data_IF_049427091039
#
_entry.id   IF_049427091039
#
_cell.length_a   1.000
_cell.length_b   1.000
_cell.length_c   1.000
_cell.angle_alpha   90.00
_cell.angle_beta   90.00
_cell.angle_gamma   90.00
#
_symmetry.space_group_name_H-M   'P 1'
#
loop_
_entity.id
_entity.type
_entity.pdbx_description
1 polymer ?
#
# COMPACT_ATOMS: atom_id res chain seq x y z
N UNK A 1 11.99 -49.30 24.18
CA UNK A 1 11.77 -48.38 23.19
C UNK A 1 10.16 -48.13 23.37
N UNK A 2 9.76 -46.70 24.21
CA UNK A 2 8.52 -46.38 24.32
C UNK A 2 7.97 -46.61 22.64
N UNK A 3 6.54 -46.90 22.80
CA UNK A 3 5.89 -46.15 21.88
C UNK A 3 5.18 -45.12 21.44
N UNK A 4 5.78 -44.38 20.61
CA UNK A 4 5.30 -42.94 20.47
C UNK A 4 3.65 -42.58 21.02
N UNK A 5 3.55 -41.85 22.25
CA UNK A 5 2.32 -41.43 22.65
C UNK A 5 1.23 -40.60 21.33
N UNK A 6 0.09 -41.32 21.80
CA UNK A 6 -1.10 -40.26 20.50
C UNK A 6 -0.50 -38.54 20.32
N UNK A 7 0.11 -37.74 21.24
CA UNK A 7 0.46 -36.82 21.40
C UNK A 7 1.91 -36.49 20.47
N UNK A 8 2.27 -36.90 20.19
CA UNK A 8 3.69 -37.45 19.42
C UNK A 8 3.30 -37.49 17.78
N UNK A 9 2.55 -38.48 17.35
CA UNK A 9 2.03 -38.33 16.44
C UNK A 9 1.27 -37.38 15.71
N UNK A 10 0.13 -36.89 16.42
CA UNK A 10 -0.81 -36.19 16.53
C UNK A 10 0.55 -34.35 15.53
N UNK A 11 1.60 -34.46 16.91
CA UNK A 11 2.26 -32.87 16.62
C UNK A 11 3.05 -32.86 15.29
N UNK A 12 3.12 -34.67 14.90
CA UNK A 12 4.15 -35.00 13.68
C UNK A 12 3.14 -34.47 12.34
N UNK A 13 1.87 -35.03 12.63
CA UNK A 13 0.61 -34.45 11.56
C UNK A 13 0.53 -32.95 11.43
N UNK A 14 0.58 -32.37 12.68
CA UNK A 14 0.07 -30.67 12.79
C UNK A 14 1.40 -30.41 11.60
N UNK A 15 2.72 -30.34 12.09
CA UNK A 15 4.04 -30.16 11.67
C UNK A 15 3.82 -30.35 10.27
N UNK A 16 3.62 -31.44 9.48
CA UNK A 16 3.54 -31.53 8.06
C UNK A 16 2.29 -30.55 7.66
N UNK A 17 1.00 -30.48 8.02
CA UNK A 17 -0.12 -30.05 7.60
C UNK A 17 0.49 -28.18 7.38
N UNK A 18 1.06 -27.70 8.48
CA UNK A 18 1.59 -26.58 9.09
C UNK A 18 2.53 -25.81 8.03
N UNK A 19 3.08 -26.90 7.73
CA UNK A 19 4.40 -26.72 6.82
C UNK A 19 3.97 -26.03 5.23
N UNK A 20 3.00 -27.60 4.79
CA UNK A 20 2.60 -27.86 3.90
C UNK A 20 1.66 -26.34 3.33
N UNK A 21 1.36 -26.55 4.07
CA UNK A 21 0.16 -24.64 3.97
C UNK A 21 0.88 -23.58 3.86
N UNK A 22 2.11 -23.49 4.82
CA UNK A 22 2.50 -22.34 4.45
C UNK A 22 3.47 -22.14 3.63
N UNK A 23 3.91 -23.34 2.86
CA UNK A 23 5.12 -23.27 1.52
C UNK A 23 3.88 -22.99 0.40
N UNK A 24 2.80 -23.75 0.40
CA UNK A 24 1.89 -23.90 -1.14
C UNK A 24 1.61 -21.94 -0.67
N UNK A 25 0.79 -21.65 0.23
CA UNK A 25 0.46 -20.18 0.46
C UNK A 25 1.33 -19.51 -0.45
N UNK A 26 2.37 -19.23 0.27
CA UNK A 26 3.88 -18.73 0.15
C UNK A 26 4.23 -18.55 -1.61
N UNK A 27 4.37 -20.11 -1.80
CA UNK A 27 4.61 -19.50 -3.05
C UNK A 27 3.45 -19.10 -4.03
N UNK A 28 2.24 -20.45 -3.89
CA UNK A 28 1.09 -19.03 -4.62
C UNK A 28 0.62 -17.46 -4.38
N UNK A 29 1.21 -17.21 -3.36
CA UNK A 29 1.90 -15.62 -3.22
C UNK A 29 2.50 -14.91 -4.18
N UNK A 30 3.94 -15.69 -4.22
CA UNK A 30 4.75 -15.48 -5.20
C UNK A 30 4.60 -15.39 -5.99
N UNK A 31 3.91 -16.34 -7.29
CA UNK A 31 3.14 -16.24 -8.01
C UNK A 31 2.46 -15.24 -9.15
N UNK A 32 1.57 -15.13 -7.59
CA UNK A 32 0.62 -13.89 -7.90
C UNK A 32 1.20 -12.49 -7.64
N UNK A 33 2.07 -12.07 -7.01
CA UNK A 33 2.93 -11.15 -6.35
C UNK A 33 2.57 -9.32 -7.48
N UNK A 34 2.86 -9.77 -8.45
CA UNK A 34 2.61 -8.69 -9.59
C UNK A 34 1.15 -8.09 -9.22
N UNK A 35 0.40 -8.65 -8.87
CA UNK A 35 -1.59 -8.45 -8.84
C UNK A 35 -1.24 -7.66 -7.08
N UNK A 36 -0.28 -7.77 -6.10
CA UNK A 36 -0.21 -7.06 -4.96
C UNK A 36 1.37 -6.31 -4.80
N UNK A 37 1.16 -5.77 -5.80
CA UNK A 37 2.65 -4.56 -5.76
C UNK A 37 2.25 -3.40 -4.88
N UNK A 38 1.19 -3.19 -3.84
CA UNK A 38 1.33 -2.46 -2.88
C UNK A 38 1.57 -2.99 -1.64
N UNK A 39 1.75 -4.72 -1.60
CA UNK A 39 2.36 -5.22 -0.34
C UNK A 39 3.52 -5.77 -0.18
N UNK A 40 4.02 -5.49 0.82
CA UNK A 40 5.81 -5.28 1.02
C UNK A 40 5.99 -6.67 1.10
N UNK A 41 6.33 -7.13 0.09
CA UNK A 41 6.84 -8.61 -0.42
C UNK A 41 8.16 -9.55 0.41
N UNK A 42 9.47 -8.62 0.77
CA UNK A 42 10.27 -9.11 1.43
C UNK A 42 9.71 -9.16 2.73
N UNK A 43 8.99 -8.70 3.77
CA UNK A 43 8.60 -8.55 5.00
C UNK A 43 7.63 -9.55 5.10
N UNK A 44 6.62 -9.63 4.49
CA UNK A 44 5.54 -10.98 3.96
C UNK A 44 6.56 -12.10 4.40
N UNK A 45 7.40 -12.83 3.51
CA UNK A 45 8.24 -13.65 3.58
C UNK A 45 9.35 -13.73 4.73
N UNK A 46 9.75 -12.59 5.15
CA UNK A 46 10.16 -12.88 6.33
C UNK A 46 9.32 -13.26 7.99
N UNK A 47 8.53 -12.55 7.42
CA UNK A 47 7.31 -13.08 8.91
C UNK A 47 7.21 -14.86 8.35
N UNK A 48 6.73 -14.97 7.27
CA UNK A 48 6.51 -16.49 6.90
C UNK A 48 7.32 -17.01 7.15
N UNK A 49 8.71 -16.68 7.05
CA UNK A 49 10.31 -17.86 7.77
C UNK A 49 9.73 -17.20 9.04
N UNK A 50 9.68 -16.78 10.10
CA UNK A 50 9.95 -16.99 11.37
C UNK A 50 8.99 -17.09 11.56
N UNK A 51 7.86 -17.83 11.05
CA UNK A 51 6.83 -18.74 11.46
C UNK A 51 7.13 -20.22 11.48
N UNK A 52 8.03 -20.30 10.51
CA UNK A 52 8.19 -21.98 10.29
C UNK A 52 9.45 -21.88 11.46
N UNK A 53 10.30 -21.03 11.83
CA UNK A 53 11.05 -21.28 13.12
C UNK A 53 10.63 -21.24 14.30
N UNK A 54 9.45 -20.86 14.56
CA UNK A 54 8.76 -20.79 15.92
C UNK A 54 8.07 -21.81 15.98
N UNK A 55 7.42 -22.06 15.25
CA UNK A 55 6.74 -23.46 14.47
C UNK A 55 7.13 -24.76 14.86
N UNK A 56 7.99 -24.70 13.82
CA UNK A 56 9.04 -25.63 13.42
C UNK A 56 9.53 -26.34 15.42
N UNK A 57 10.31 -25.27 15.47
CA UNK A 57 10.70 -25.18 17.05
C UNK A 57 10.07 -25.94 18.47
N UNK A 58 8.98 -25.41 18.14
CA UNK A 58 7.75 -25.83 18.86
C UNK A 58 7.31 -27.61 19.21
N UNK A 59 6.84 -27.68 17.44
CA UNK A 59 6.49 -28.89 17.11
C UNK A 59 7.43 -30.03 17.72
N UNK A 60 8.72 -29.65 17.02
CA UNK A 60 10.31 -30.71 16.92
C UNK A 60 10.13 -30.91 18.68
N UNK A 61 9.84 -29.79 19.40
CA UNK A 61 9.76 -30.15 20.69
C UNK A 61 8.70 -31.02 22.09
N UNK A 62 7.23 -30.85 20.99
CA UNK A 62 6.38 -31.50 20.99
C UNK A 62 6.33 -33.20 20.73
N UNK A 63 7.15 -33.35 19.39
CA UNK A 63 7.49 -34.84 18.57
C UNK A 63 8.97 -35.62 20.05
N UNK A 64 9.94 -34.86 20.05
CA UNK A 64 10.81 -35.38 20.71
C UNK A 64 10.84 -34.33 22.28
N UNK A 65 10.00 -34.83 23.12
CA UNK A 65 9.91 -34.37 24.21
C UNK A 65 11.20 -34.51 25.32
N UNK A 66 12.10 -35.50 25.14
CA UNK A 66 13.11 -35.96 25.87
C UNK A 66 14.42 -35.53 25.14
N UNK A 67 14.83 -35.79 24.03
CA UNK A 67 15.95 -35.59 23.52
C UNK A 67 15.96 -34.29 22.22
N UNK A 68 15.10 -33.71 22.20
CA UNK A 68 15.18 -31.84 21.72
C UNK A 68 15.62 -30.70 23.10
N UNK A 69 16.85 -30.33 22.81
CA UNK A 69 17.64 -29.78 23.47
C UNK A 69 16.56 -27.64 23.49
N UNK A 70 16.51 -28.09 24.75
CA UNK A 70 15.75 -26.77 25.12
C UNK A 70 16.40 -25.19 24.70
N UNK A 71 17.69 -25.42 24.44
CA UNK A 71 17.94 -24.05 23.87
C UNK A 71 17.45 -23.98 22.34
N UNK A 72 17.39 -25.27 21.74
CA UNK A 72 17.08 -24.53 20.45
C UNK A 72 15.72 -24.62 20.16
N UNK A 73 14.85 -24.49 21.33
CA UNK A 73 13.77 -24.25 21.60
C UNK A 73 13.71 -22.69 22.07
N UNK A 74 14.80 -22.47 22.62
CA UNK A 74 14.92 -21.25 22.92
C UNK A 74 15.07 -20.00 21.91
N UNK A 75 16.11 -20.57 21.04
CA UNK A 75 17.20 -19.87 19.44
C UNK A 75 15.51 -19.89 18.85
N UNK A 76 14.83 -20.80 18.60
CA UNK A 76 14.01 -20.31 17.68
C UNK A 76 12.40 -19.42 17.99
N UNK A 77 12.26 -19.61 19.18
CA UNK A 77 11.23 -18.64 20.32
C UNK A 77 12.12 -17.15 19.91
N UNK A 78 13.25 -17.04 20.18
CA UNK A 78 13.55 -15.57 20.29
C UNK A 78 13.57 -15.17 18.83
N UNK A 79 14.47 -15.93 17.81
CA UNK A 79 14.57 -15.13 16.10
C UNK A 79 13.62 -15.62 15.37
N UNK A 80 12.33 -16.67 15.76
CA UNK A 80 11.61 -16.54 15.03
C UNK A 80 9.93 -15.61 15.50
N UNK A 81 10.16 -15.32 16.50
CA UNK A 81 9.47 -14.13 17.09
C UNK A 81 10.00 -12.77 16.71
N UNK A 82 10.87 -12.50 16.98
CA UNK A 82 11.69 -11.20 16.48
C UNK A 82 11.20 -10.58 14.82
N UNK A 83 11.53 -12.07 13.97
CA UNK A 83 11.79 -11.78 12.60
C UNK A 83 10.65 -11.64 12.38
N UNK A 84 9.06 -12.32 12.93
CA UNK A 84 7.56 -11.95 13.13
C UNK A 84 7.47 -10.84 13.56
N UNK A 85 7.52 -10.34 14.72
CA UNK A 85 7.37 -9.33 15.18
C UNK A 85 7.91 -7.97 14.35
N UNK A 86 8.97 -8.22 13.70
CA UNK A 86 9.67 -6.75 13.67
C UNK A 86 8.69 -6.59 12.04
N UNK A 87 8.63 -7.74 11.24
CA UNK A 87 8.38 -7.70 10.19
C UNK A 87 6.47 -7.54 10.00
N UNK A 88 5.89 -7.78 10.79
CA UNK A 88 4.27 -6.73 11.14
C UNK A 88 4.14 -5.46 11.56
N UNK A 89 5.24 -5.07 12.76
CA UNK A 89 5.61 -3.73 12.42
C UNK A 89 5.69 -2.66 11.56
N UNK A 90 6.80 -3.61 10.80
CA UNK A 90 7.70 -3.27 9.72
C UNK A 90 6.30 -2.74 8.73
N UNK A 91 5.58 -3.65 8.56
CA UNK A 91 4.08 -3.40 7.55
C UNK A 91 3.24 -2.56 8.10
N UNK A 92 2.84 -2.70 9.05
CA UNK A 92 2.34 -1.14 9.84
C UNK A 92 2.75 0.22 9.36
N UNK A 93 4.02 0.48 9.18
CA UNK A 93 4.92 1.74 9.86
C UNK A 93 4.94 2.22 8.19
N UNK A 94 4.74 0.85 7.16
CA UNK A 94 5.18 0.94 5.83
C UNK A 94 3.34 1.63 5.11
N UNK A 95 2.32 0.96 5.52
CA UNK A 95 1.35 1.14 5.20
C UNK A 95 0.89 2.63 5.83
N UNK A 96 0.78 3.31 6.84
CA UNK A 96 0.72 4.37 7.67
C UNK A 96 1.35 5.49 6.92
N UNK A 97 2.90 5.41 6.45
CA UNK A 97 3.51 6.14 5.37
C UNK A 97 2.86 6.49 3.94
N UNK A 98 2.34 4.72 4.06
CA UNK A 98 1.70 5.09 2.32
C UNK A 98 0.49 6.06 2.31
N UNK A 99 0.01 5.35 2.99
CA UNK A 99 -1.62 6.16 3.02
C UNK A 99 -1.21 7.57 3.30
N UNK A 100 -0.59 8.04 4.27
CA UNK A 100 -0.54 9.49 4.89
C UNK A 100 0.05 10.31 3.11
N UNK A 101 0.91 9.31 2.44
CA UNK A 101 1.42 10.17 1.39
C UNK A 101 0.73 10.60 0.39
N UNK A 102 -0.40 9.19 -0.08
CA UNK A 102 -1.34 9.21 -0.97
C UNK A 102 -2.66 10.53 -0.49
N UNK A 103 -2.72 10.22 0.62
CA UNK A 103 -3.90 11.20 1.23
C UNK A 103 -3.07 12.86 1.38
N UNK A 104 -2.40 13.18 1.38
CA UNK A 104 -1.42 14.28 1.11
C UNK A 104 -1.75 14.62 -0.19
N UNK A 105 -0.89 13.70 -1.39
CA UNK A 105 -1.75 14.16 -3.26
C UNK A 105 -3.24 14.12 -3.42
N UNK A 106 -3.51 13.62 -2.48
CA UNK A 106 -5.15 14.63 -2.94
C UNK A 106 -5.65 15.67 -2.06
N UNK A 107 -5.70 15.76 -0.97
CA UNK A 107 -5.68 17.11 -0.58
C UNK A 107 -4.69 18.29 -0.94
N UNK A 108 -3.91 18.07 -1.74
CA UNK A 108 -2.93 18.87 -2.10
C UNK A 108 -3.54 19.48 -4.04
N UNK A 109 -4.48 18.41 -4.41
CA UNK A 109 -4.90 18.99 -5.83
C UNK A 109 -6.75 19.44 -5.19
N UNK A 110 -6.97 18.97 -4.47
CA UNK A 110 -9.02 19.69 -4.25
C UNK A 110 -8.04 21.13 -3.73
N UNK A 111 -7.39 21.84 -3.19
CA UNK A 111 -7.21 23.30 -2.92
C UNK A 111 -6.22 23.53 -4.26
N UNK A 112 -5.74 23.23 -5.36
CA UNK A 112 -5.91 23.90 -6.45
C UNK A 112 -7.11 24.56 -7.16
N UNK A 113 -7.60 23.36 -7.54
CA UNK A 113 -9.10 24.01 -7.82
C UNK A 113 -10.36 24.96 -7.61
N UNK A 114 -9.51 25.28 -6.14
CA UNK A 114 -10.34 27.01 -5.56
C UNK A 114 -9.60 27.92 -6.02
N UNK A 115 -7.96 27.79 -6.49
CA UNK A 115 -7.53 28.89 -6.61
C UNK A 115 -7.66 29.97 -8.05
N UNK A 116 -8.86 29.93 -8.53
CA UNK A 116 -8.91 30.54 -10.01
C UNK A 116 -9.21 32.05 -9.98
N UNK A 117 -8.78 32.37 -8.75
CA UNK A 117 -9.43 34.54 -8.98
C UNK A 117 -8.90 35.28 -7.82
N UNK A 118 -7.24 34.53 -7.42
CA UNK A 118 -6.61 35.12 -6.82
C UNK A 118 -5.21 36.19 -7.20
N UNK A 119 -4.12 36.57 -7.11
CA UNK A 119 -3.10 37.40 -7.06
C UNK A 119 -2.04 36.30 -7.28
N UNK A 120 -1.62 36.07 -8.11
CA UNK A 120 -0.47 35.98 -8.89
C UNK A 120 0.58 35.20 -7.91
N UNK A 121 0.67 36.63 -6.81
CA UNK A 121 1.90 36.14 -5.66
C UNK A 121 1.11 35.41 -4.59
N UNK A 122 -0.17 34.96 -4.22
CA UNK A 122 -0.64 34.03 -3.42
C UNK A 122 -0.47 32.48 -4.36
N UNK A 123 -0.48 32.57 -5.36
CA UNK A 123 -0.77 31.20 -6.22
C UNK A 123 1.13 30.62 -5.81
N UNK A 124 1.64 31.32 -6.12
CA UNK A 124 3.42 30.85 -5.73
C UNK A 124 3.97 31.10 -4.90
N UNK A 125 3.60 31.36 -3.50
CA UNK A 125 3.61 30.99 -2.32
C UNK A 125 2.68 29.90 -1.84
N UNK A 126 1.47 29.52 -2.65
CA UNK A 126 0.43 28.25 -2.45
C UNK A 126 1.56 26.52 -2.94
N UNK A 127 2.27 27.17 -4.01
CA UNK A 127 2.73 26.21 -4.83
C UNK A 127 3.98 25.98 -3.84
N UNK A 128 4.53 26.63 -3.65
CA UNK A 128 6.05 26.50 -2.71
C UNK A 128 5.61 25.31 -1.98
N UNK A 129 4.25 26.00 -1.11
CA UNK A 129 4.30 25.71 0.10
C UNK A 129 3.73 23.77 0.09
N UNK A 130 2.82 23.46 -0.67
CA UNK A 130 2.53 22.47 -1.22
C UNK A 130 3.87 21.42 -1.81
N UNK A 131 4.47 22.18 -2.50
CA UNK A 131 5.82 21.69 -3.02
C UNK A 131 6.60 20.85 -1.82
N UNK A 132 6.64 21.46 -0.55
CA UNK A 132 7.42 21.44 0.18
C UNK A 132 6.79 20.17 1.19
N UNK A 133 5.29 20.95 1.25
CA UNK A 133 4.25 19.60 1.88
C UNK A 133 4.35 17.54 1.26
N UNK A 134 4.22 18.44 0.04
CA UNK A 134 4.55 16.77 -0.85
C UNK A 134 5.76 16.36 -0.54
N UNK A 135 7.05 16.61 -0.75
CA UNK A 135 8.08 16.64 -0.82
C UNK A 135 8.45 16.01 0.39
N UNK A 136 8.15 16.85 1.48
CA UNK A 136 8.52 16.37 3.08
C UNK A 136 7.91 14.70 3.01
N UNK A 137 6.74 14.82 2.29
CA UNK A 137 6.17 13.04 2.95
C UNK A 137 6.65 12.06 1.51
N UNK A 138 7.20 12.52 0.71
CA UNK A 138 8.12 11.49 -0.12
C UNK A 138 9.44 11.33 -0.18
N UNK A 139 9.68 11.97 1.01
CA UNK A 139 11.20 12.37 1.69
C UNK A 139 11.11 10.90 2.72
N UNK A 140 9.76 11.11 3.60
CA UNK A 140 9.87 10.06 4.58
C UNK A 140 9.42 8.73 3.80
N UNK A 141 8.65 8.60 2.87
CA UNK A 141 8.23 7.27 1.74
C UNK A 141 9.80 7.16 1.44
N UNK A 142 10.76 7.47 1.05
CA UNK A 142 11.76 7.15 0.68
C UNK A 142 12.78 6.67 2.05
N UNK A 143 12.36 6.62 2.80
CA UNK A 143 12.99 6.83 4.12
C UNK A 143 12.64 5.31 4.64
N UNK A 144 11.15 4.98 4.73
CA UNK A 144 10.84 3.47 4.64
C UNK A 144 10.27 2.91 3.46
N UNK A 145 11.67 2.55 2.53
CA UNK A 145 11.54 2.10 1.58
C UNK A 145 11.62 0.31 2.69
N UNK A 146 11.16 -0.48 1.49
CA UNK A 146 11.37 -1.72 2.05
C UNK A 146 12.78 -2.55 2.03
N UNK A 147 14.07 -1.93 1.48
CA UNK A 147 14.93 -2.10 1.60
C UNK A 147 15.69 -1.58 2.60
N UNK A 148 14.99 -0.47 3.14
CA UNK A 148 16.05 0.24 4.22
C UNK A 148 15.47 -0.64 5.76
N UNK A 149 13.98 -0.91 5.85
CA UNK A 149 13.17 -1.55 6.67
C UNK A 149 13.65 -2.59 6.86
N UNK A 150 14.23 -3.71 5.72
CA UNK A 150 14.77 -4.81 6.07
C UNK A 150 16.38 -4.92 6.77
N UNK A 151 16.74 -3.87 6.07
CA UNK A 151 18.52 -4.06 6.73
C UNK A 151 18.12 -3.40 8.29
N UNK A 152 16.90 -2.73 8.69
CA UNK A 152 16.72 -2.23 10.16
C UNK A 152 16.25 -3.73 10.81
N UNK A 153 15.79 -4.24 10.26
CA UNK A 153 15.27 -5.80 11.02
C UNK A 153 16.28 -6.46 11.07
N UNK A 154 17.26 -6.70 9.80
CA UNK A 154 18.35 -7.77 10.23
C UNK A 154 19.62 -6.93 10.96
N UNK A 155 19.28 -5.70 11.27
CA UNK A 155 20.44 -5.08 12.52
C UNK A 155 19.80 -5.67 13.77
N UNK A 156 18.22 -5.19 14.21
CA UNK A 156 17.66 -5.66 15.19
C UNK A 156 18.36 -7.42 15.46
N UNK A 157 18.07 -8.04 14.44
CA UNK A 157 18.15 -9.48 14.56
C UNK A 157 19.60 -10.02 15.40
N UNK A 158 20.65 -8.82 14.57
CA UNK A 158 22.03 -9.11 14.76
C UNK A 158 22.22 -9.44 16.42
N UNK A 159 21.33 -8.07 16.78
CA UNK A 159 22.18 -7.59 18.17
C UNK A 159 21.24 -8.39 19.23
N UNK A 160 20.01 -9.17 18.87
CA UNK A 160 18.85 -10.17 19.39
C UNK A 160 19.75 -11.47 19.36
N UNK A 161 20.40 -11.82 18.50
CA UNK A 161 21.47 -13.06 17.96
C UNK A 161 22.52 -13.09 19.11
N UNK A 162 23.68 -11.98 19.14
CA UNK A 162 24.48 -11.70 19.89
C UNK A 162 24.08 -11.46 21.66
N UNK A 163 23.13 -11.28 21.87
CA UNK A 163 22.54 -11.43 23.24
C UNK A 163 22.10 -12.45 23.40
N UNK A 164 21.52 -13.11 22.49
CA UNK A 164 21.07 -14.50 23.08
C UNK A 164 22.37 -15.50 23.31
N UNK A 165 23.30 -15.25 22.45
CA UNK A 165 24.76 -15.89 22.81
C UNK A 165 25.01 -15.75 24.04
N UNK A 166 25.34 -14.63 24.25
CA UNK A 166 25.70 -14.06 25.43
C UNK A 166 25.24 -15.02 26.50
N UNK A 167 23.96 -14.82 26.32
CA UNK A 167 23.20 -15.96 28.00
C UNK A 167 23.24 -17.22 28.07
N UNK A 168 23.70 -17.65 26.61
CA UNK A 168 23.37 -19.33 26.90
C UNK A 168 24.90 -19.77 27.08
N UNK A 169 26.07 -18.54 26.82
CA UNK A 169 27.61 -18.22 27.01
C UNK A 169 27.55 -18.61 28.73
N UNK A 170 26.92 -17.76 29.74
CA UNK A 170 26.36 -17.00 30.86
C UNK A 170 25.62 -18.45 31.41
N UNK A 171 24.73 -18.99 30.73
CA UNK A 171 24.29 -20.19 31.21
C UNK A 171 25.27 -21.91 31.41
N UNK A 172 26.18 -21.70 30.13
CA UNK A 172 27.08 -22.70 29.98
C UNK A 172 27.76 -22.85 31.48
N UNK A 173 28.31 -21.84 31.66
CA UNK A 173 28.80 -21.75 33.08
C UNK A 173 28.40 -22.18 34.47
N UNK A 174 27.32 -21.68 34.65
CA UNK A 174 26.52 -21.99 35.70
C UNK A 174 26.37 -23.41 36.03
N UNK A 175 27.53 -23.80 37.13
CA UNK A 175 27.26 -25.17 37.65
C UNK A 175 25.94 -26.02 38.41
N UNK A 176 25.16 -26.83 37.59
CA UNK A 176 24.17 -27.56 38.50
C UNK A 176 22.78 -27.50 37.42
N UNK A 177 23.38 -26.72 36.75
CA UNK A 177 21.81 -26.64 35.70
C UNK A 177 21.36 -28.06 34.90
N UNK A 178 20.36 -28.58 35.27
CA UNK A 178 19.88 -29.50 34.56
C UNK A 178 19.08 -29.08 33.17
N UNK A 179 19.42 -29.70 31.49
CA UNK A 179 18.85 -29.02 30.61
C UNK A 179 17.77 -29.50 30.62
N UNK A 180 17.22 -30.82 31.38
CA UNK A 180 16.13 -31.29 30.77
C UNK A 180 14.76 -31.17 30.91
N UNK A 181 14.71 -30.74 32.71
CA UNK A 181 13.29 -30.81 33.30
C UNK A 181 12.29 -29.27 33.01
N UNK A 182 12.62 -28.64 32.38
CA UNK A 182 11.70 -27.51 32.24
C UNK A 182 12.08 -26.65 31.30
N UNK A 183 12.15 -27.14 29.96
CA UNK A 183 12.25 -26.22 28.65
C UNK A 183 10.51 -24.90 29.02
N UNK A 184 11.01 -23.69 28.66
CA UNK A 184 10.32 -22.90 29.01
C UNK A 184 9.50 -21.72 30.18
N UNK A 185 10.53 -22.29 31.22
CA UNK A 185 10.67 -21.04 32.66
C UNK A 185 12.01 -21.11 32.94
N UNK A 186 12.33 -20.01 32.54
CA UNK A 186 14.12 -19.78 33.62
C UNK A 186 14.40 -18.34 33.32
N UNK A 187 15.22 -17.74 33.70
CA UNK A 187 15.30 -16.54 33.86
C UNK A 187 15.61 -16.18 32.34
N UNK A 188 16.34 -16.66 31.24
CA UNK A 188 16.70 -16.32 30.04
C UNK A 188 15.70 -16.31 29.27
N UNK A 189 14.55 -16.87 29.89
CA UNK A 189 12.78 -16.11 28.93
C UNK A 189 12.50 -15.36 29.49
N UNK A 190 12.42 -14.39 31.05
CA UNK A 190 12.51 -13.08 30.84
C UNK A 190 12.68 -11.67 30.17
N UNK A 191 13.34 -11.88 28.97
CA UNK A 191 13.83 -10.77 28.44
C UNK A 191 12.67 -10.61 26.92
N UNK A 192 12.82 -12.07 26.62
CA UNK A 192 11.29 -12.79 25.78
C UNK A 192 9.91 -12.33 25.95
N UNK A 193 9.71 -12.70 27.47
CA UNK A 193 8.42 -11.90 27.92
C UNK A 193 8.04 -10.56 27.80
N UNK A 194 8.80 -9.57 28.27
CA UNK A 194 9.68 -8.56 28.47
C UNK A 194 9.09 -7.58 26.73
N UNK A 195 9.76 -8.20 26.21
CA UNK A 195 9.32 -7.75 24.98
C UNK A 195 8.19 -8.15 24.40
N UNK A 196 7.95 -9.33 24.39
CA UNK A 196 6.47 -9.56 23.78
C UNK A 196 5.30 -8.70 24.52
N UNK A 197 5.02 -8.40 26.00
CA UNK A 197 4.70 -7.61 26.65
C UNK A 197 4.64 -6.33 26.40
N UNK A 198 5.46 -5.89 26.06
CA UNK A 198 5.88 -4.09 25.30
C UNK A 198 4.94 -4.57 23.95
N UNK A 199 5.70 -5.48 23.18
CA UNK A 199 4.82 -5.58 21.62
C UNK A 199 3.41 -5.66 21.86
N UNK A 200 3.08 -6.58 23.02
CA UNK A 200 1.04 -6.45 22.93
C UNK A 200 0.92 -5.38 23.52
N UNK A 201 1.05 -5.07 24.21
CA UNK A 201 0.66 -3.89 24.87
C UNK A 201 1.07 -2.65 24.85
N UNK A 202 2.15 -2.06 24.18
CA UNK A 202 2.42 -0.65 23.99
C UNK A 202 2.27 -1.08 22.49
N UNK A 203 3.24 -1.50 21.57
CA UNK A 203 3.58 -1.50 19.92
C UNK A 203 1.79 -2.02 19.51
N UNK A 204 1.09 -2.85 19.77
CA UNK A 204 -0.32 -3.19 19.56
C UNK A 204 -1.12 -2.29 19.26
N UNK A 205 -1.54 -1.85 20.52
CA UNK A 205 -2.53 -0.60 20.67
C UNK A 205 -2.09 0.78 19.83
N UNK A 206 -0.88 0.94 19.54
CA UNK A 206 -0.20 2.35 18.66
C UNK A 206 -0.61 1.98 17.33
N UNK A 207 -0.37 0.54 16.93
CA UNK A 207 -1.07 0.03 15.72
C UNK A 207 -2.30 0.29 15.29
N UNK A 208 -3.27 -0.08 16.16
CA UNK A 208 -4.44 0.07 16.25
C UNK A 208 -4.95 1.43 16.24
N UNK A 209 -4.51 2.42 17.32
CA UNK A 209 -5.38 3.66 17.15
C UNK A 209 -4.78 4.72 15.71
N UNK A 210 -3.26 4.80 15.31
CA UNK A 210 -3.17 5.03 14.12
C UNK A 210 -3.87 4.58 12.91
N UNK A 211 -4.23 3.33 12.57
CA UNK A 211 -5.06 2.63 11.93
C UNK A 211 -6.72 3.21 11.78
N UNK A 212 -6.90 2.73 13.43
CA UNK A 212 -8.68 3.17 13.67
C UNK A 212 -9.58 4.19 12.22
N UNK A 213 -8.85 5.33 11.81
CA UNK A 213 -9.30 6.45 11.08
C UNK A 213 -9.01 5.73 9.50
N UNK A 214 -8.15 4.93 8.97
CA UNK A 214 -7.46 4.54 7.75
C UNK A 214 -8.45 3.73 6.79
N UNK A 215 -8.47 4.60 5.75
CA UNK A 215 -9.29 3.40 4.80
C UNK A 215 -8.37 3.20 3.57
N UNK A 216 -8.57 1.61 3.83
CA UNK A 216 -7.60 0.79 3.00
C UNK A 216 -8.31 0.03 2.36
N UNK A 217 -8.31 -0.15 0.93
CA UNK A 217 -9.37 -1.13 -0.16
C UNK A 217 -8.66 -2.43 -0.03
N UNK A 218 -7.02 -2.84 0.40
CA UNK A 218 -6.85 -4.05 -0.38
C UNK A 218 -6.32 -4.54 1.09
N UNK A 219 -7.11 -4.09 2.54
CA UNK A 219 -7.75 -4.88 3.41
C UNK A 219 -6.14 -5.09 4.51
N UNK A 220 -4.81 -4.46 3.94
CA UNK A 220 -4.09 -4.47 5.14
C UNK A 220 -4.47 -4.06 6.47
N UNK A 221 -4.98 -3.37 6.42
CA UNK A 221 -5.40 -2.75 7.78
C UNK A 221 -6.23 -3.42 8.41
N UNK A 222 -6.93 -4.71 7.87
CA UNK A 222 -8.20 -5.02 8.83
C UNK A 222 -7.23 -6.52 9.07
N UNK A 223 -6.32 -6.68 8.24
CA UNK A 223 -5.01 -7.87 8.16
C UNK A 223 -4.07 -7.44 9.98
N UNK A 224 -3.77 -6.52 9.41
CA UNK A 224 -3.23 -6.20 10.59
C UNK A 224 -3.94 -6.13 11.83
N UNK A 225 -5.08 -5.41 12.01
CA UNK A 225 -5.78 -5.37 13.65
C UNK A 225 -6.11 -6.61 13.44
N UNK A 226 -6.67 -7.97 12.87
CA UNK A 226 -6.92 -9.12 13.18
C UNK A 226 -5.63 -9.43 13.58
N UNK A 227 -4.79 -9.19 13.09
CA UNK A 227 -3.38 -10.37 13.72
C UNK A 227 -2.82 -9.99 15.13
N UNK A 228 -3.57 -8.43 15.11
CA UNK A 228 -2.97 -7.94 16.47
C UNK A 228 -4.66 -8.28 17.51
N UNK A 229 -5.50 -8.48 17.39
CA UNK A 229 -6.25 -9.03 18.38
C UNK A 229 -6.50 -10.71 18.25
N UNK A 230 -6.29 -11.19 17.30
CA UNK A 230 -5.85 -12.77 17.77
C UNK A 230 -4.32 -12.66 18.66
N UNK A 231 -3.41 -12.07 18.56
CA UNK A 231 -2.37 -11.70 19.60
C UNK A 231 -2.90 -12.22 21.10
N UNK A 232 -3.82 -10.57 21.23
CA UNK A 232 -4.15 -10.45 22.30
C UNK A 232 -5.62 -11.28 22.84
N UNK A 233 -5.61 -11.79 22.20
CA UNK A 233 -6.63 -13.67 22.74
C UNK A 233 -6.23 -14.44 23.10
N UNK A 234 -4.85 -14.67 21.66
CA UNK A 234 -3.77 -16.54 22.43
C UNK A 234 -3.16 -16.46 23.04
N UNK A 235 -2.29 -14.76 23.23
CA UNK A 235 -1.07 -14.94 24.66
C UNK A 235 -1.51 -14.98 25.38
N UNK A 236 -2.69 -14.87 26.24
CA UNK A 236 -2.64 -14.67 27.50
C UNK A 236 -3.16 -16.05 28.07
N UNK A 237 -4.14 -16.80 26.78
CA UNK A 237 -3.95 -18.05 27.03
C UNK A 237 -3.54 -18.55 27.34
N UNK A 238 -1.77 -18.81 26.14
CA UNK A 238 -0.59 -19.46 26.11
C UNK A 238 0.21 -19.07 27.61
N UNK A 239 0.14 -17.71 28.35
CA UNK A 239 0.41 -17.88 29.64
C UNK A 239 -0.72 -18.05 30.56
N UNK A 240 -2.08 -18.28 30.91
CA UNK A 240 -2.85 -18.92 31.66
C UNK A 240 -2.38 -20.35 31.38
N UNK A 241 -2.62 -21.20 30.18
CA UNK A 241 -1.89 -22.39 30.47
C UNK A 241 -0.49 -22.96 31.07
N UNK A 242 -0.26 -22.18 30.63
CA UNK A 242 1.55 -22.33 31.18
C UNK A 242 1.94 -22.30 32.72
N UNK A 243 1.14 -21.02 33.23
CA UNK A 243 0.87 -20.80 34.80
C UNK A 243 -0.02 -21.44 35.34
N UNK A 244 -0.84 -21.38 35.13
CA UNK A 244 -1.86 -22.34 35.71
C UNK A 244 -2.57 -23.25 35.80
N UNK A 245 -2.47 -24.13 34.74
CA UNK A 245 -3.06 -24.99 34.37
C UNK A 245 -1.99 -26.34 34.00
N UNK A 246 -0.69 -26.07 34.45
CA UNK A 246 0.44 -26.63 33.64
C UNK A 246 0.22 -28.56 34.51
N UNK A 247 0.08 -28.62 35.74
CA UNK A 247 0.10 -29.68 36.24
C UNK A 247 -0.95 -30.16 35.78
N UNK A 248 -1.94 -29.82 35.64
CA UNK A 248 -3.67 -30.73 35.79
C UNK A 248 -3.65 -31.27 33.89
N UNK A 249 -3.50 -30.15 33.13
CA UNK A 249 -4.04 -30.53 31.85
C UNK A 249 -2.45 -30.93 30.72
N UNK A 250 -1.61 -30.79 30.90
CA UNK A 250 -0.22 -30.51 30.29
C UNK A 250 0.10 -31.95 29.50
N UNK A 251 -0.18 -32.88 30.30
CA UNK A 251 -0.14 -34.54 30.36
C UNK A 251 -0.82 -35.06 28.79
N UNK A 252 -2.14 -34.01 28.49
CA UNK A 252 -2.65 -34.46 27.13
C UNK A 252 -2.53 -33.37 26.13
N UNK A 253 -2.29 -31.68 26.45
CA UNK A 253 -2.63 -30.53 25.65
C UNK A 253 -1.25 -29.51 26.20
N UNK A 254 0.08 -29.27 25.46
CA UNK A 254 0.68 -28.36 25.52
C UNK A 254 0.35 -27.29 25.37
N UNK A 255 1.39 -26.30 26.09
CA UNK A 255 0.52 -24.62 25.60
C UNK A 255 1.12 -24.33 24.28
N UNK A 256 2.34 -24.87 24.01
CA UNK A 256 2.97 -24.64 22.73
C UNK A 256 1.70 -24.35 21.62
N UNK A 257 0.86 -25.64 21.56
CA UNK A 257 -0.29 -25.78 20.71
C UNK A 257 -1.16 -23.82 20.45
N UNK A 258 -1.22 -23.27 21.36
CA UNK A 258 -1.58 -21.65 21.06
C UNK A 258 -0.99 -21.50 20.45
N UNK A 259 0.51 -20.95 20.41
CA UNK A 259 1.61 -20.30 19.44
C UNK A 259 1.23 -20.75 18.61
N UNK A 260 1.45 -22.08 18.06
CA UNK A 260 2.00 -22.53 17.01
C UNK A 260 -0.01 -22.09 16.01
N UNK A 261 -0.92 -22.89 16.70
CA UNK A 261 -2.38 -21.91 16.28
C UNK A 261 -2.30 -20.35 15.88
N UNK A 262 -1.84 -19.52 16.59
CA UNK A 262 -1.66 -18.05 16.28
C UNK A 262 -0.77 -17.96 15.42
N UNK A 263 0.53 -18.11 15.07
CA UNK A 263 1.58 -18.59 13.57
C UNK A 263 0.57 -18.95 12.72
N UNK A 264 -0.33 -19.99 12.64
CA UNK A 264 -1.17 -20.79 11.38
C UNK A 264 -1.68 -19.63 11.21
N UNK A 265 -3.02 -18.94 12.07
CA UNK A 265 -3.64 -17.97 11.83
C UNK A 265 -3.43 -16.70 11.24
N UNK A 266 -2.57 -16.00 11.77
CA UNK A 266 -2.17 -14.87 11.02
C UNK A 266 -1.50 -15.10 9.91
N UNK A 267 -0.83 -16.55 9.56
CA UNK A 267 -0.04 -16.32 8.07
C UNK A 267 -1.60 -16.54 6.95
N UNK A 268 -2.43 -17.33 7.78
CA UNK A 268 -3.88 -17.35 6.43
C UNK A 268 -4.16 -16.23 7.09
N UNK A 269 -4.31 -15.28 7.41
CA UNK A 269 -4.60 -13.62 7.53
C UNK A 269 -3.92 -12.99 6.66
N UNK A 270 -2.51 -13.32 6.58
CA UNK A 270 -1.65 -12.57 5.92
C UNK A 270 -1.67 -12.73 4.42
N UNK A 271 -1.68 -14.00 4.13
CA UNK A 271 -0.92 -14.66 2.63
C UNK A 271 -2.61 -15.17 2.29
N UNK A 272 -2.80 -16.13 3.23
CA UNK A 272 -4.13 -16.84 2.35
C UNK A 272 -5.44 -16.00 2.26
N UNK A 273 -5.97 -14.91 2.82
CA UNK A 273 -7.16 -14.32 3.03
C UNK A 273 -6.95 -13.16 1.47
N UNK A 274 -5.92 -12.89 1.25
CA UNK A 274 -5.34 -11.89 0.33
C UNK A 274 -5.22 -12.91 -0.90
N UNK A 275 -4.92 -13.91 -1.37
CA UNK A 275 -4.57 -14.91 -2.19
C UNK A 275 -6.89 -15.10 -2.70
N UNK A 276 -7.39 -15.52 -1.26
CA UNK A 276 -8.70 -15.99 -1.79
C UNK A 276 -9.31 -14.96 -1.97
N UNK A 277 -9.21 -13.85 -1.55
CA UNK A 277 -10.11 -12.03 -2.03
C UNK A 277 -9.99 -11.97 -3.45
N UNK A 278 -8.34 -12.15 -3.55
CA UNK A 278 -8.18 -11.55 -5.20
C UNK A 278 -8.61 -12.61 -6.30
N UNK A 279 -8.45 -13.83 -6.12
CA UNK A 279 -9.56 -14.80 -6.89
C UNK A 279 -11.14 -14.87 -6.78
N UNK A 280 -11.71 -14.16 -5.91
CA UNK A 280 -12.86 -13.64 -5.75
C UNK A 280 -13.15 -12.32 -6.61
N UNK A 281 -12.24 -11.71 -6.07
CA UNK A 281 -12.68 -10.11 -7.16
C UNK A 281 -12.21 -9.93 -8.19
N UNK A 282 -11.27 -11.24 -8.98
CA UNK A 282 -11.24 -11.49 -10.26
C UNK A 282 -12.10 -11.92 -11.02
N UNK A 283 -13.37 -12.96 -9.81
CA UNK A 283 -13.97 -13.49 -10.37
C UNK A 283 -15.67 -12.20 -10.84
N UNK A 284 -15.58 -11.36 -9.83
CA UNK A 284 -16.40 -10.57 -9.69
C UNK A 284 -16.03 -8.98 -10.33
N UNK A 285 -14.86 -8.71 -10.52
CA UNK A 285 -14.80 -7.68 -11.72
C UNK A 285 -15.00 -8.19 -13.04
N UNK A 286 -15.09 -10.11 -13.51
CA UNK A 286 -15.40 -10.27 -14.83
C UNK A 286 -16.82 -9.93 -14.66
N UNK A 287 -17.81 -10.31 -13.86
CA UNK A 287 -19.14 -9.45 -13.98
C UNK A 287 -19.32 -8.28 -14.21
N UNK A 288 -18.11 -6.90 -13.06
CA UNK A 288 -18.40 -5.93 -13.40
C UNK A 288 -18.24 -5.17 -14.66
N UNK A 289 -16.88 -5.93 -15.31
CA UNK A 289 -16.94 -5.44 -16.54
C UNK A 289 -18.09 -5.20 -17.78
N UNK A 290 -19.30 -6.25 -17.56
CA UNK A 290 -20.29 -5.48 -18.07
C UNK A 290 -20.76 -4.22 -17.95
N UNK A 291 -20.16 -3.46 -16.95
CA UNK A 291 -20.75 -2.02 -16.85
C UNK A 291 -20.28 -1.37 -17.76
N UNK A 292 -21.16 -0.51 -18.34
CA UNK A 292 -20.88 0.64 -19.80
C UNK A 292 -19.97 1.17 -19.71
N UNK A 293 -18.93 1.38 -20.49
CA UNK A 293 -17.47 2.20 -20.59
C UNK A 293 -18.09 3.89 -20.23
N UNK A 294 -19.58 3.90 -20.83
CA UNK A 294 -19.96 5.09 -21.16
C UNK A 294 -20.30 5.89 -19.44
N UNK A 295 -20.62 4.99 -18.48
CA UNK A 295 -21.21 5.24 -17.06
C UNK A 295 -19.45 5.48 -16.56
N UNK A 296 -18.15 5.01 -16.97
CA UNK A 296 -17.28 5.74 -16.92
C UNK A 296 -16.90 7.15 -16.96
N UNK A 297 -17.20 7.09 -18.08
CA UNK A 297 -17.09 8.54 -18.54
C UNK A 297 -17.99 9.66 -18.21
N UNK A 298 -18.95 9.08 -17.61
CA UNK A 298 -19.92 9.99 -17.36
C UNK A 298 -19.86 10.40 -15.95
N UNK A 299 -18.61 9.55 -15.28
CA UNK A 299 -18.24 10.07 -13.99
C UNK A 299 -17.68 11.30 -14.05
N UNK A 300 -16.54 11.52 -15.07
CA UNK A 300 -15.59 12.69 -15.22
C UNK A 300 -16.32 14.39 -15.73
N UNK A 301 -17.75 13.89 -16.13
CA UNK A 301 -18.46 14.99 -16.61
C UNK A 301 -19.42 15.44 -15.57
N UNK A 302 -19.44 14.91 -14.51
CA UNK A 302 -20.17 15.47 -13.62
C UNK A 302 -19.06 15.54 -11.91
N UNK A 303 -18.98 17.47 -11.54
CA UNK A 303 -17.37 17.42 -10.59
C UNK A 303 -17.86 16.36 -9.17
N UNK A 304 -18.75 16.18 -8.61
CA UNK A 304 -19.45 15.89 -7.67
C UNK A 304 -19.36 14.52 -7.69
N UNK A 305 -19.40 13.62 -9.26
CA UNK A 305 -19.30 12.28 -9.16
C UNK A 305 -17.74 11.90 -9.16
N UNK A 306 -16.72 12.81 -9.41
CA UNK A 306 -15.29 13.11 -9.65
C UNK A 306 -14.83 13.30 -8.36
N UNK A 307 -15.32 13.97 -7.75
CA UNK A 307 -14.81 14.31 -6.20
C UNK A 307 -15.17 13.25 -5.46
N UNK A 308 -16.48 12.09 -5.45
CA UNK A 308 -16.25 11.16 -5.10
C UNK A 308 -15.36 9.76 -5.41
N UNK A 309 -15.47 10.26 -6.57
CA UNK A 309 -14.50 8.92 -7.22
C UNK A 309 -12.95 8.91 -6.93
N UNK A 310 -12.69 10.75 -7.12
CA UNK A 310 -11.02 10.82 -7.20
C UNK A 310 -10.47 10.97 -4.80
N UNK A 311 -11.53 10.69 -4.07
CA UNK A 311 -11.71 10.38 -2.48
C UNK A 311 -11.53 9.30 -2.55
N UNK A 312 -12.63 8.14 -3.69
CA UNK A 312 -12.41 6.60 -3.70
C UNK A 312 -10.64 5.91 -4.27
N UNK A 313 -10.55 6.69 -5.73
CA UNK A 313 -8.83 6.47 -5.82
C UNK A 313 -8.14 7.07 -5.07
N UNK A 314 -7.94 7.53 -3.68
CA UNK A 314 -7.07 7.90 -2.90
C UNK A 314 -7.18 6.60 -2.26
N UNK A 315 -7.65 6.04 -2.11
CA UNK A 315 -8.23 5.00 -0.55
C UNK A 315 -7.60 3.51 -1.52
N UNK A 316 -7.42 3.84 -2.43
CA UNK A 316 -6.91 2.46 -3.61
C UNK A 316 -5.41 3.07 -3.79
N UNK A 317 -5.01 3.85 -2.85
CA UNK A 317 -3.36 4.29 -3.70
C UNK A 317 -3.13 4.73 -4.65
N UNK A 318 -4.40 4.90 -5.50
CA UNK A 318 -3.91 5.68 -7.25
C UNK A 318 -4.41 6.71 -7.25
N UNK A 319 -3.72 7.82 -6.40
CA UNK A 319 -4.14 9.29 -6.76
C UNK A 319 -3.63 9.73 -7.55
N UNK A 320 -2.26 9.40 -7.91
CA UNK A 320 -1.73 10.01 -8.92
C UNK A 320 -2.20 9.53 -10.43
N UNK A 321 -3.16 8.68 -10.63
CA UNK A 321 -3.98 8.39 -11.63
C UNK A 321 -4.78 9.69 -11.96
N UNK A 322 -5.83 9.38 -11.01
CA UNK A 322 -6.91 10.54 -10.98
C UNK A 322 -6.10 11.71 -11.31
N UNK A 323 -5.41 12.49 -10.36
CA UNK A 323 -4.38 13.25 -10.71
C UNK A 323 -3.75 13.80 -11.95
N UNK A 324 -3.46 12.91 -12.57
CA UNK A 324 -3.19 12.55 -14.16
C UNK A 324 -3.63 13.31 -14.90
N UNK A 325 -5.58 12.62 -14.89
CA UNK A 325 -6.08 13.09 -15.64
C UNK A 325 -6.69 14.47 -15.87
N UNK A 326 -6.74 15.00 -14.85
CA UNK A 326 -7.27 16.17 -14.08
C UNK A 326 -5.82 17.26 -15.14
N UNK A 327 -4.71 16.93 -14.52
CA UNK A 327 -3.38 17.90 -15.24
C UNK A 327 -3.61 17.88 -16.70
N UNK A 328 -4.38 16.82 -17.18
CA UNK A 328 -4.13 16.33 -18.73
C UNK A 328 -5.40 16.96 -19.47
N UNK A 329 -6.23 17.21 -18.75
CA UNK A 329 -7.75 17.98 -19.13
C UNK A 329 -6.97 19.18 -19.38
N UNK A 330 -6.51 19.57 -18.04
CA UNK A 330 -6.12 21.73 -17.59
C UNK A 330 -5.21 21.77 -18.91
N UNK A 331 -3.94 21.06 -19.51
CA UNK A 331 -3.43 21.15 -20.31
C UNK A 331 -3.86 20.82 -21.72
N UNK A 332 -4.64 20.22 -21.97
CA UNK A 332 -5.52 20.48 -23.56
C UNK A 332 -6.34 21.70 -23.23
N UNK A 333 -7.06 22.05 -22.48
CA UNK A 333 -7.46 23.24 -22.14
C UNK A 333 -6.66 24.55 -22.26
N UNK A 334 -5.80 24.33 -22.29
CA UNK A 334 -4.56 26.07 -22.59
C UNK A 334 -4.26 25.28 -23.84
N UNK A 335 -4.00 24.02 -24.51
CA UNK A 335 -3.67 23.80 -25.93
C UNK A 335 -4.76 24.63 -26.58
N UNK A 336 -6.33 24.92 -26.43
CA UNK A 336 -7.64 25.09 -26.96
C UNK A 336 -7.32 26.91 -27.31
N UNK A 337 -6.84 27.01 -25.79
CA UNK A 337 -6.97 28.63 -25.90
C UNK A 337 -5.73 29.22 -26.58
N UNK A 338 -4.95 28.56 -26.65
CA UNK A 338 -3.47 29.00 -27.43
C UNK A 338 -3.83 29.42 -29.23
N UNK A 339 -4.51 27.81 -29.52
CA UNK A 339 -4.51 27.69 -30.97
C UNK A 339 -5.70 28.67 -31.29
N UNK A 340 -6.89 28.77 -30.85
CA UNK A 340 -7.70 30.02 -30.60
C UNK A 340 -7.29 31.41 -30.86
N UNK A 341 -6.51 31.46 -30.14
CA UNK A 341 -4.78 33.47 -29.72
C UNK A 341 -4.41 33.02 -31.17
N UNK A 342 -3.74 32.38 -31.75
CA UNK A 342 -3.01 32.31 -32.82
C UNK A 342 -3.95 32.44 -34.41
N UNK A 343 -5.47 32.05 -34.31
CA UNK A 343 -6.34 32.10 -35.65
C UNK A 343 -6.70 33.61 -35.28
N UNK A 344 -6.73 34.57 -33.82
CA UNK A 344 -7.04 35.65 -34.47
C UNK A 344 -5.66 36.69 -34.91
N UNK A 345 -4.91 36.71 -34.78
CA UNK A 345 -3.33 37.05 -35.39
C UNK A 345 -3.66 37.09 -36.89
N UNK A 346 -3.55 35.80 -37.39
CA UNK A 346 -3.83 35.69 -39.15
C UNK A 346 -5.24 36.21 -39.78
N UNK A 347 -5.86 36.86 -39.18
CA UNK A 347 -7.35 37.02 -39.38
C UNK A 347 -7.25 38.80 -39.67
N UNK A 348 -6.28 39.16 -40.48
CA UNK A 348 -6.31 40.28 -41.38
C UNK A 348 -6.77 41.79 -40.61
N UNK A 349 -5.50 42.77 -41.15
CA UNK A 349 -5.46 43.98 -41.37
C UNK A 349 -6.98 44.30 -42.18
N UNK A 350 -8.07 44.49 -41.47
CA UNK A 350 -9.11 45.13 -42.73
C UNK A 350 -9.06 46.05 -42.15
N UNK A 351 -9.72 47.61 -43.02
CA UNK A 351 -9.63 48.62 -42.95
C UNK A 351 -10.40 49.35 -41.63
N UNK A 352 -9.76 50.01 -40.81
CA UNK A 352 -11.04 50.68 -40.04
C UNK A 352 -12.34 51.49 -39.88
N UNK A 353 -13.21 50.45 -39.81
CA UNK A 353 -14.74 51.26 -39.23
C UNK A 353 -14.06 51.64 -37.67
N UNK A 354 -14.22 52.53 -37.44
CA UNK A 354 -13.89 53.73 -36.16
C UNK A 354 -15.19 52.47 -35.14
N UNK A 355 -15.07 51.96 -33.89
CA UNK A 355 -15.99 51.46 -33.47
C UNK A 355 -16.91 52.53 -32.31
N UNK A 356 -18.14 52.25 -32.46
CA UNK A 356 -19.23 52.97 -31.57
C UNK A 356 -18.78 52.76 -29.92
N UNK A 357 -18.39 53.37 -29.09
CA UNK A 357 -18.24 53.67 -27.66
C UNK A 357 -19.40 52.09 -27.46
N UNK A 358 -19.45 50.97 -26.33
CA UNK A 358 -19.74 50.05 -25.89
C UNK A 358 -19.42 49.63 -24.75
N UNK A 359 -20.37 50.61 -23.91
CA UNK A 359 -20.47 50.69 -22.26
C UNK A 359 -20.05 49.25 -21.54
N UNK A 360 -18.99 49.54 -20.91
CA UNK A 360 -18.15 48.97 -19.92
C UNK A 360 -19.43 48.87 -18.73
N UNK A 361 -19.76 47.40 -19.26
CA UNK A 361 -20.46 46.48 -17.95
C UNK A 361 -19.76 45.57 -17.86
N UNK A 362 -19.10 45.16 -16.12
CA UNK A 362 -18.32 44.58 -15.46
C UNK A 362 -19.39 42.99 -15.42
N UNK A 363 -19.24 42.53 -16.80
CA UNK A 363 -19.59 41.12 -16.68
C UNK A 363 -18.22 40.46 -16.24
N UNK A 364 -18.58 39.75 -15.15
CA UNK A 364 -17.29 39.04 -14.85
C UNK A 364 -17.50 37.72 -15.98
N UNK A 365 -16.41 37.52 -16.77
CA UNK A 365 -16.08 36.28 -17.27
C UNK A 365 -16.93 35.20 -16.48
N UNK A 366 -17.86 34.31 -16.77
CA UNK A 366 -18.40 33.27 -16.27
C UNK A 366 -17.09 32.39 -15.77
N UNK A 367 -17.07 32.40 -14.43
CA UNK A 367 -15.96 31.13 -13.58
C UNK A 367 -15.99 29.72 -14.50
N UNK A 368 -15.59 29.73 -15.70
CA UNK A 368 -15.45 28.08 -16.49
C UNK A 368 -15.00 27.46 -15.42
N UNK A 369 -15.41 27.10 -14.16
CA UNK A 369 -15.04 25.87 -13.22
C UNK A 369 -14.85 24.39 -14.52
N UNK A 370 -13.04 24.34 -14.18
CA UNK A 370 -12.57 23.30 -14.96
C UNK A 370 -13.20 22.17 -15.13
N UNK A 371 -14.19 21.50 -14.07
CA UNK A 371 -14.84 20.74 -14.82
C UNK A 371 -15.93 20.37 -15.53
N UNK A 372 -16.06 21.60 -16.60
CA UNK A 372 -17.34 21.81 -17.82
C UNK A 372 -16.87 21.03 -19.05
N UNK A 373 -15.30 21.05 -19.81
CA UNK A 373 -14.30 20.54 -20.75
C UNK A 373 -14.80 19.06 -20.83
N UNK A 374 -15.69 18.52 -21.03
CA UNK A 374 -16.06 17.17 -20.76
C UNK A 374 -14.83 16.59 -21.57
N UNK A 375 -14.66 15.00 -21.21
CA UNK A 375 -13.60 14.84 -21.96
C UNK A 375 -13.79 13.77 -23.14
N UNK A 376 -15.15 14.12 -23.49
CA UNK A 376 -15.67 14.09 -24.51
C UNK A 376 -15.52 15.71 -25.90
N UNK A 377 -15.14 16.40 -25.21
CA UNK A 377 -14.98 17.50 -25.97
C UNK A 377 -13.33 17.79 -27.08
N UNK A 378 -13.50 16.52 -28.10
CA UNK A 378 -13.14 16.58 -28.93
C UNK A 378 -12.47 17.71 -29.64
N UNK A 379 -11.48 18.19 -29.03
CA UNK A 379 -10.43 19.38 -29.95
C UNK A 379 -10.58 19.14 -31.11
N UNK A 380 -11.20 19.74 -32.29
CA UNK A 380 -11.80 19.73 -33.54
C UNK A 380 -10.13 19.52 -33.60
N UNK A 381 -9.83 18.17 -34.64
CA UNK A 381 -8.75 17.00 -34.70
C UNK A 381 -7.73 18.12 -35.21
N UNK A 382 -6.98 19.01 -34.15
CA UNK A 382 -5.98 19.79 -35.23
C UNK A 382 -4.86 18.34 -35.22
N UNK A 383 -5.03 18.37 -36.66
CA UNK A 383 -3.70 17.83 -36.84
C UNK A 383 -3.06 17.09 -35.83
N UNK A 384 -2.75 15.68 -35.73
CA UNK A 384 -2.14 14.88 -34.65
C UNK A 384 -0.65 14.94 -34.31
N UNK A 385 -0.36 15.30 -35.48
CA UNK A 385 1.22 16.24 -36.26
C UNK A 385 1.52 17.42 -35.83
N UNK A 386 0.82 18.19 -35.73
CA UNK A 386 1.58 19.39 -35.33
C UNK A 386 1.85 19.79 -34.51
N UNK A 387 3.55 20.89 -34.11
CA UNK A 387 4.29 20.79 -32.89
C UNK A 387 3.48 22.19 -32.22
N UNK A 388 3.59 21.27 -30.71
CA UNK A 388 3.28 22.47 -30.06
C UNK A 388 4.34 23.40 -29.51
N UNK A 389 3.52 24.90 -29.75
CA UNK A 389 4.02 26.42 -29.67
C UNK A 389 5.15 26.15 -28.52
N UNK A 390 6.19 27.26 -28.67
CA UNK A 390 7.34 27.20 -27.46
C UNK A 390 6.59 27.53 -26.36
N UNK A 391 5.62 28.49 -26.37
CA UNK A 391 5.20 29.16 -24.87
C UNK A 391 4.31 28.12 -23.56
N UNK A 392 3.81 26.61 -24.62
CA UNK A 392 3.07 25.73 -24.23
C UNK A 392 4.06 24.53 -23.58
N UNK A 393 5.58 24.57 -24.86
CA UNK A 393 6.27 23.25 -24.16
C UNK A 393 6.78 23.60 -22.77
N UNK A 394 7.01 24.52 -22.71
CA UNK A 394 7.37 24.69 -20.68
C UNK A 394 6.15 23.58 -19.57
N UNK A 395 4.98 23.66 -20.12
CA UNK A 395 3.84 22.57 -19.47
C UNK A 395 3.92 21.67 -19.61
N UNK A 396 4.23 21.47 -20.91
CA UNK A 396 4.60 20.00 -21.37
C UNK A 396 5.87 19.25 -20.63
N UNK A 397 6.16 20.03 -20.68
CA UNK A 397 7.96 19.63 -19.80
C UNK A 397 7.43 19.16 -18.28
N UNK A 398 6.73 20.38 -17.83
CA UNK A 398 6.52 20.21 -16.24
C UNK A 398 5.64 18.93 -15.92
N UNK A 399 4.52 18.75 -16.98
CA UNK A 399 3.29 17.61 -16.72
C UNK A 399 4.44 16.50 -17.16
N UNK A 400 5.12 16.22 -18.16
CA UNK A 400 6.29 14.94 -18.40
C UNK A 400 7.02 14.75 -17.04
N UNK A 401 7.55 15.63 -16.60
CA UNK A 401 8.18 15.85 -15.23
C UNK A 401 7.59 14.97 -13.42
N UNK A 402 6.48 15.59 -14.12
CA UNK A 402 5.46 15.53 -12.68
C UNK A 402 4.77 13.90 -12.61
N UNK A 403 4.53 13.27 -13.40
CA UNK A 403 4.03 12.22 -13.80
C UNK A 403 4.30 11.15 -14.74
N UNK A 404 5.76 11.42 -15.69
CA UNK A 404 6.34 10.75 -17.08
C UNK A 404 7.46 10.25 -16.26
N UNK A 405 8.32 11.01 -15.88
CA UNK A 405 9.36 10.95 -15.22
C UNK A 405 9.98 9.90 -14.33
N UNK A 406 10.98 9.11 -14.78
CA UNK A 406 11.37 7.87 -13.63
C UNK A 406 11.38 8.65 -12.45
N UNK A 407 11.27 7.99 -11.18
CA UNK A 407 10.87 8.40 -10.31
C UNK A 407 10.55 9.83 -9.77
N UNK A 408 9.55 10.21 -10.84
CA UNK A 408 9.03 11.66 -10.58
C UNK A 408 7.50 11.11 -9.53
N UNK A 409 6.99 12.31 -8.73
CA UNK A 409 6.95 12.46 -7.72
C UNK A 409 5.07 11.76 -7.67
N UNK A 410 4.68 11.84 -8.78
CA UNK A 410 3.12 11.26 -8.87
C UNK A 410 3.57 10.29 -10.72
N UNK A 411 4.57 9.87 -10.55
CA UNK A 411 4.99 9.00 -11.18
C UNK A 411 3.63 7.80 -11.72
N UNK A 412 3.14 8.02 -12.64
CA UNK A 412 1.89 6.37 -13.04
C UNK A 412 2.74 5.57 -13.86
N UNK A 413 1.72 4.66 -13.30
CA UNK A 413 2.26 2.90 -13.44
C UNK A 413 2.04 2.64 -15.02
N UNK A 414 2.68 3.40 -16.34
CA UNK A 414 2.29 2.82 -17.45
C UNK A 414 2.85 1.62 -18.10
N UNK A 415 2.88 1.47 -19.31
CA UNK A 415 3.72 0.26 -20.05
C UNK A 415 4.88 1.55 -20.60
N UNK A 416 6.00 0.11 -20.41
CA UNK A 416 7.31 0.99 -20.43
C UNK A 416 7.31 1.45 -22.43
N UNK A 417 6.92 1.01 -23.12
CA UNK A 417 6.53 1.41 -24.82
C UNK A 417 6.13 2.98 -24.66
N UNK A 418 5.16 2.91 -24.08
CA UNK A 418 4.40 4.35 -23.32
C UNK A 418 5.03 5.29 -23.19
N UNK A 419 6.29 4.87 -22.16
CA UNK A 419 7.33 6.03 -21.32
C UNK A 419 8.04 6.02 -22.63
N UNK A 420 8.72 5.13 -23.41
CA UNK A 420 9.93 4.82 -24.63
C UNK A 420 9.59 6.61 -25.40
N UNK A 421 7.83 6.25 -25.73
CA UNK A 421 7.57 6.86 -27.04
C UNK A 421 7.62 8.65 -26.37
N UNK A 422 7.14 8.69 -25.29
CA UNK A 422 6.61 9.75 -24.66
C UNK A 422 8.31 10.39 -24.58
N UNK A 423 9.08 10.09 -23.81
CA UNK A 423 10.55 10.37 -23.62
C UNK A 423 11.39 10.49 -24.59
N UNK A 424 11.03 9.83 -25.60
CA UNK A 424 12.14 10.33 -27.07
C UNK A 424 11.27 11.84 -28.20
N UNK A 425 10.19 11.78 -27.89
CA UNK A 425 9.38 12.90 -28.25
C UNK A 425 9.99 14.06 -27.45
N UNK A 426 10.43 14.18 -25.78
CA UNK A 426 10.62 14.88 -25.02
C UNK A 426 12.19 15.20 -25.26
N UNK A 427 13.00 13.97 -25.59
CA UNK A 427 14.47 14.14 -25.59
C UNK A 427 14.60 15.06 -26.58
N UNK A 428 13.68 14.92 -28.37
CA UNK A 428 14.13 15.58 -29.51
C UNK A 428 13.84 16.95 -29.55
N UNK A 429 13.07 17.12 -28.83
CA UNK A 429 12.46 18.97 -28.90
C UNK A 429 11.33 18.79 -29.52
N UNK A 430 10.53 17.83 -30.29
CA UNK A 430 9.31 17.58 -30.86
C UNK A 430 8.36 17.26 -30.42
N UNK A 431 7.72 18.11 -29.63
CA UNK A 431 6.58 17.46 -28.72
C UNK A 431 5.35 18.14 -29.64
N UNK A 432 4.08 16.58 -29.88
CA UNK A 432 3.04 17.03 -30.60
C UNK A 432 2.08 17.30 -29.47
N UNK A 433 1.03 17.70 -29.77
CA UNK A 433 -0.22 17.96 -29.42
C UNK A 433 -1.44 16.61 -28.43
N UNK A 434 -0.81 15.43 -29.11
CA UNK A 434 -1.08 14.19 -28.66
C UNK A 434 -0.44 13.22 -27.83
N UNK A 435 1.02 13.73 -27.81
CA UNK A 435 2.00 12.96 -27.15
C UNK A 435 1.53 12.08 -25.75
N UNK A 436 0.75 12.44 -24.99
CA UNK A 436 0.19 12.15 -23.74
C UNK A 436 -0.94 11.29 -23.92
N UNK A 437 -1.64 11.31 -25.28
CA UNK A 437 -2.85 10.68 -25.51
C UNK A 437 -2.86 9.08 -24.90
N UNK A 438 -2.05 8.30 -25.81
CA UNK A 438 -2.21 6.94 -25.45
C UNK A 438 -1.71 6.69 -23.90
N UNK A 439 -0.93 7.52 -22.97
CA UNK A 439 -0.66 7.69 -22.23
C UNK A 439 -1.66 7.72 -20.97
N UNK A 440 -2.92 8.87 -21.28
CA UNK A 440 -4.05 8.67 -20.89
C UNK A 440 -4.91 7.63 -21.08
N UNK A 441 -5.31 7.01 -22.49
CA UNK A 441 -5.70 5.67 -22.64
C UNK A 441 -5.52 4.61 -21.48
N UNK A 442 -4.15 4.89 -21.26
CA UNK A 442 -3.79 3.38 -20.40
C UNK A 442 -4.12 3.94 -18.88
N UNK A 443 -4.22 5.49 -18.89
CA UNK A 443 -4.66 5.93 -17.11
C UNK A 443 -6.08 5.14 -16.94
N UNK A 444 -6.78 5.77 -18.14
CA UNK A 444 -7.75 5.98 -17.59
C UNK A 444 -8.54 3.79 -18.27
N UNK A 445 -7.89 3.23 -18.65
CA UNK A 445 -8.09 1.80 -18.22
C UNK A 445 -8.00 0.83 -16.98
N UNK A 446 -6.82 1.68 -16.29
CA UNK A 446 -6.33 1.68 -15.13
C UNK A 446 -7.15 1.67 -13.85
N UNK A 447 -7.73 3.00 -13.98
CA UNK A 447 -8.56 3.15 -13.02
C UNK A 447 -10.27 3.05 -13.30
N UNK A 448 -10.72 2.33 -14.76
CA UNK A 448 -11.51 1.73 -15.09
C UNK A 448 -11.46 0.25 -14.22
N UNK A 449 -10.27 -0.72 -14.56
CA UNK A 449 -10.11 -1.89 -14.80
C UNK A 449 -10.17 -1.96 -12.58
N UNK A 450 -9.74 -1.31 -12.10
CA UNK A 450 -9.00 -1.45 -10.77
C UNK A 450 -9.60 -0.53 -9.20
N UNK A 451 -10.29 0.97 -9.85
CA UNK A 451 -10.50 1.32 -9.22
C UNK A 451 -12.87 1.82 -9.22
N UNK A 452 -12.82 1.69 -10.85
CA UNK A 452 -14.48 1.94 -11.09
C UNK A 452 -15.32 0.90 -10.41
N UNK A 453 -14.92 -0.40 -10.84
CA UNK A 453 -15.91 -1.66 -10.20
C UNK A 453 -16.69 -1.37 -8.97
N UNK A 454 -15.42 -1.11 -7.48
CA UNK A 454 -15.23 -1.30 -6.78
C UNK A 454 -16.11 0.49 -6.28
N UNK A 455 -15.90 1.53 -6.84
CA UNK A 455 -16.55 2.72 -6.40
C UNK A 455 -17.79 2.50 -6.93
N UNK A 456 -18.38 1.66 -7.60
CA UNK A 456 -19.73 1.48 -8.65
C UNK A 456 -20.62 0.84 -7.40
N UNK A 457 -20.29 -0.03 -6.74
CA UNK A 457 -20.84 -0.77 -5.76
C UNK A 457 -20.53 -0.26 -4.86
N UNK A 458 -19.89 0.47 -4.30
CA UNK A 458 -19.52 1.18 -2.92
C UNK A 458 -20.24 2.57 -3.15
N UNK A 459 -20.59 2.78 -3.80
CA UNK A 459 -21.33 4.40 -4.10
C UNK A 459 -22.80 4.32 -4.54
N UNK A 460 -23.07 3.51 -5.65
CA UNK A 460 -24.56 3.14 -6.08
C UNK A 460 -24.89 2.49 -5.15
N UNK A 461 -24.72 1.50 -4.14
CA UNK A 461 -25.46 0.83 -3.53
C UNK A 461 -25.93 1.73 -1.71
N UNK A 462 -25.37 2.44 -1.90
CA UNK A 462 -25.47 3.28 -0.87
C UNK A 462 -26.15 5.09 -0.99
N UNK A 463 -26.41 5.16 -2.58
CA UNK A 463 -27.32 6.08 -3.42
C UNK A 463 -28.69 5.78 -4.39
N UNK A 464 -28.34 4.34 -4.04
CA UNK A 464 -29.53 3.68 -4.80
C UNK A 464 -31.31 3.40 -3.75
N UNK A 465 -30.75 3.98 -2.40
CA UNK A 465 -31.71 3.97 -1.17
C UNK A 465 -32.40 4.88 -1.05
N UNK A 466 -32.91 5.79 -2.00
CA UNK A 466 -33.88 7.44 -1.62
C UNK A 466 -34.68 6.74 -2.91
#
# INVERSE_FOLDING_TARGET
MGFPTLGQNLACVALVVHCVLVFITTILYLYHHQKFSHRPLRLILLGAFGNLIISGSYYCRLMWWMDFSCSLVLWGTYLGSALYFLSLMARGVQLLVVVRFNTAKVHSQLQDTFIDDKNSFELLEHERYRHSHISRQAYNKERVTDKRLTYLVALFIFILVTAVSAMQLVRMLEPGFDEYTLCGFGWHYFPFFGITGVFLFVCCPWVIYYFWNVKDAYGLRNELITCVFLGLCIYPMYFVWTLILKEKLNSSFSSYYFITLFMLLTHLNTVGFPLIGMAYRTRKLRTIAAYDSEQFHRIFENPEMLYHFRNFAARYLCSENTCFIDDFQLLKQYCIVSAQSGMKNNSVETPLIPPKPISIFKSRPPAVTPAHVGIGLTIRKYTDAELVPTELQVRFHKFYRTYLQPGALLEINISSTAHAAVFQQMQNGRVTWDVFDNTKDQVLSLLYDNVFPDFVQNYLRKHRVV
#
